data_IF_897366951913
#
_entry.id   IF_897366951913
#
_cell.length_a   1.000
_cell.length_b   1.000
_cell.length_c   1.000
_cell.angle_alpha   90.00
_cell.angle_beta   90.00
_cell.angle_gamma   90.00
#
_symmetry.space_group_name_H-M   'P 1'
#
loop_
_entity.id
_entity.type
_entity.pdbx_description
1 polymer ?
#
# COMPACT_ATOMS: atom_id res chain seq x y z
N UNK A 1 -13.41 -8.27 -22.22
CA UNK A 1 -11.67 -9.14 -21.93
C UNK A 1 -11.61 -9.59 -20.55
N UNK A 2 -11.30 -10.83 -20.06
CA UNK A 2 -11.19 -11.59 -19.34
C UNK A 2 -9.39 -10.95 -18.53
N UNK A 3 -9.38 -11.59 -17.27
CA UNK A 3 -7.82 -10.81 -16.76
C UNK A 3 -6.67 -11.96 -17.20
N UNK A 4 -7.03 -12.71 -18.07
CA UNK A 4 -6.03 -13.78 -19.74
C UNK A 4 -5.71 -12.78 -20.43
N UNK A 5 -6.17 -11.56 -20.85
CA UNK A 5 -5.84 -10.74 -22.08
C UNK A 5 -5.01 -9.44 -22.00
N UNK A 6 -3.83 -9.67 -21.63
CA UNK A 6 -2.52 -8.98 -21.29
C UNK A 6 -2.77 -7.58 -22.09
N UNK A 7 -3.53 -7.35 -22.84
CA UNK A 7 -3.18 -5.88 -24.28
C UNK A 7 -3.32 -4.96 -23.52
N UNK A 8 -4.73 -5.14 -23.05
CA UNK A 8 -5.36 -3.88 -22.30
C UNK A 8 -4.00 -2.74 -21.29
N UNK A 9 -3.56 -3.69 -20.24
CA UNK A 9 -2.50 -3.19 -19.26
C UNK A 9 -1.47 -2.78 -19.78
N UNK A 10 -1.01 -3.67 -20.52
CA UNK A 10 0.08 -2.91 -21.81
C UNK A 10 -0.04 -1.98 -22.16
N UNK A 11 -1.45 -1.52 -23.09
CA UNK A 11 -1.57 -0.52 -23.71
C UNK A 11 -1.74 0.63 -22.67
N UNK A 12 -2.65 0.48 -21.36
CA UNK A 12 -2.43 1.48 -19.82
C UNK A 12 -0.81 1.76 -19.83
N UNK A 13 -0.25 0.85 -19.49
CA UNK A 13 1.41 0.92 -18.99
C UNK A 13 2.13 1.96 -19.74
N UNK A 14 2.46 2.03 -21.34
CA UNK A 14 2.69 2.34 -22.24
C UNK A 14 2.19 4.02 -22.04
N UNK A 15 0.89 3.86 -22.85
CA UNK A 15 0.38 5.29 -22.70
C UNK A 15 0.49 6.36 -21.18
N UNK A 16 0.38 5.64 -20.29
CA UNK A 16 1.04 6.27 -18.57
C UNK A 16 2.15 7.29 -18.37
N UNK A 17 3.36 6.39 -19.59
CA UNK A 17 4.72 6.52 -19.03
C UNK A 17 5.17 7.89 -18.97
N UNK A 18 5.75 8.74 -18.37
CA UNK A 18 6.25 10.42 -19.15
C UNK A 18 7.60 9.83 -19.97
N UNK A 19 7.42 10.96 -21.26
CA UNK A 19 8.75 10.91 -22.04
C UNK A 19 9.19 12.02 -21.68
N UNK A 20 10.46 12.36 -21.90
CA UNK A 20 11.16 13.90 -21.56
C UNK A 20 10.09 14.74 -23.00
N UNK A 21 9.45 14.59 -23.84
CA UNK A 21 8.84 15.10 -24.65
C UNK A 21 6.60 15.22 -23.88
N UNK A 22 6.35 14.25 -23.72
CA UNK A 22 5.52 14.44 -22.61
C UNK A 22 5.32 15.33 -21.68
N UNK A 23 6.66 14.95 -20.56
CA UNK A 23 6.73 16.40 -19.29
C UNK A 23 6.79 17.37 -19.48
N UNK A 24 7.57 17.99 -21.01
CA UNK A 24 7.81 19.56 -21.58
C UNK A 24 6.96 19.98 -22.34
N UNK A 25 6.08 18.81 -23.20
CA UNK A 25 4.90 19.38 -24.22
C UNK A 25 3.79 19.41 -23.79
N UNK A 26 3.66 19.20 -22.32
CA UNK A 26 2.07 19.06 -21.34
C UNK A 26 1.88 20.80 -21.31
N UNK A 27 0.40 21.13 -21.56
CA UNK A 27 -0.29 22.67 -21.37
C UNK A 27 -1.40 22.22 -20.21
N UNK A 28 -1.12 20.72 -19.48
CA UNK A 28 -1.80 20.56 -18.20
C UNK A 28 -2.10 21.56 -16.78
N UNK A 29 -2.90 22.28 -16.82
CA UNK A 29 -3.08 23.43 -15.13
C UNK A 29 -3.72 22.28 -14.78
N UNK A 30 -3.77 22.42 -13.36
CA UNK A 30 -4.57 22.74 -12.25
C UNK A 30 -6.28 23.46 -12.09
N UNK A 31 -7.24 22.81 -12.41
CA UNK A 31 -8.24 23.21 -12.29
C UNK A 31 -8.87 23.80 -10.71
N UNK A 32 -8.33 24.43 -10.06
CA UNK A 32 -8.91 24.16 -8.62
C UNK A 32 -10.30 24.48 -8.14
N UNK A 33 -11.27 25.21 -9.03
CA UNK A 33 -12.61 24.86 -8.54
C UNK A 33 -13.46 23.97 -8.58
N UNK A 34 -12.63 22.52 -9.32
CA UNK A 34 -13.12 20.90 -8.88
C UNK A 34 -12.14 20.40 -8.53
N UNK A 35 -11.41 20.80 -7.69
CA UNK A 35 -10.38 20.15 -6.34
C UNK A 35 -10.99 19.28 -6.00
N UNK A 36 -10.90 18.09 -5.29
CA UNK A 36 -12.14 16.85 -4.87
C UNK A 36 -11.35 17.22 -3.31
N UNK A 37 -12.83 16.83 -2.61
CA UNK A 37 -12.61 16.64 -1.24
C UNK A 37 -11.65 15.31 -0.96
N UNK A 38 -10.57 15.41 0.08
CA UNK A 38 -10.13 14.34 0.42
C UNK A 38 -10.74 13.69 1.40
N UNK A 39 -12.07 13.55 1.47
CA UNK A 39 -12.67 12.80 2.57
C UNK A 39 -14.32 11.92 1.45
N UNK A 40 -14.34 11.04 1.62
CA UNK A 40 -15.70 10.51 1.27
C UNK A 40 -16.42 10.54 2.71
N UNK A 41 -17.59 11.19 2.76
CA UNK A 41 -18.12 11.45 3.65
C UNK A 41 -19.88 10.97 3.65
N UNK A 42 -20.64 10.45 4.29
CA UNK A 42 -21.62 9.88 4.03
C UNK A 42 -22.58 10.59 5.40
N UNK A 43 -23.76 11.74 5.22
CA UNK A 43 -24.27 12.58 5.98
C UNK A 43 -25.21 12.44 6.66
N UNK A 44 -25.76 10.91 6.09
CA UNK A 44 -27.08 10.67 6.76
C UNK A 44 -26.76 9.66 7.94
N UNK A 45 -25.74 9.14 7.80
CA UNK A 45 -25.21 7.53 8.77
C UNK A 45 -24.66 8.48 10.04
N UNK A 46 -24.48 7.86 11.44
CA UNK A 46 -24.66 8.38 12.22
C UNK A 46 -23.14 8.01 12.62
N UNK A 47 -22.40 9.08 12.86
CA UNK A 47 -20.74 8.41 13.06
C UNK A 47 -20.81 7.28 14.39
N UNK A 48 -19.83 5.99 14.69
CA UNK A 48 -20.00 6.17 16.23
C UNK A 48 -18.15 6.17 16.44
N UNK A 49 -17.54 7.16 17.13
CA UNK A 49 -16.55 7.55 17.30
C UNK A 49 -15.42 6.42 17.72
N UNK A 50 -14.59 6.25 17.07
CA UNK A 50 -13.36 4.96 17.77
C UNK A 50 -12.80 5.84 18.41
N UNK A 51 -12.28 5.12 19.81
CA UNK A 51 -11.42 5.34 20.95
C UNK A 51 -9.97 5.97 20.69
N UNK A 52 -9.55 7.05 21.34
CA UNK A 52 -8.36 8.27 20.43
C UNK A 52 -7.24 8.00 21.46
N UNK A 53 -7.44 6.95 22.09
CA UNK A 53 -5.86 7.06 23.32
C UNK A 53 -5.52 5.35 23.01
N UNK A 54 -4.24 5.48 22.70
CA UNK A 54 -3.72 3.93 22.29
C UNK A 54 -2.45 3.83 23.18
N UNK A 55 -2.34 2.72 23.83
CA UNK A 55 -0.97 2.05 24.40
C UNK A 55 -0.03 1.68 23.33
N UNK A 56 0.81 2.33 23.50
CA UNK A 56 2.14 2.12 21.91
C UNK A 56 2.52 0.83 22.44
N UNK A 57 2.81 -0.02 21.20
CA UNK A 57 3.61 -1.00 21.30
C UNK A 57 4.80 -1.35 21.85
N UNK A 58 5.55 -2.83 22.60
CA UNK A 58 6.71 -3.06 22.89
C UNK A 58 7.88 -3.09 21.75
N UNK A 59 7.13 -4.06 21.35
CA UNK A 59 7.88 -4.72 19.81
C UNK A 59 8.96 -3.25 19.04
N UNK A 60 10.10 -3.89 19.20
CA UNK A 60 10.47 -2.64 18.09
C UNK A 60 10.18 -2.24 16.87
N UNK A 61 10.31 -1.43 16.77
CA UNK A 61 9.98 -0.74 15.10
C UNK A 61 10.66 -1.47 13.70
N UNK A 62 11.76 -1.84 14.06
CA UNK A 62 12.51 -2.48 12.98
C UNK A 62 12.03 -3.85 13.07
N UNK A 63 11.90 -4.63 14.19
CA UNK A 63 11.06 -6.05 13.97
C UNK A 63 10.13 -5.70 13.92
N UNK A 64 9.10 -4.83 13.79
CA UNK A 64 7.88 -4.97 13.17
C UNK A 64 7.50 -4.55 12.22
N UNK A 65 8.63 -4.19 10.92
CA UNK A 65 8.40 -3.64 10.15
C UNK A 65 8.91 -4.64 9.30
N UNK A 66 10.03 -5.74 10.02
CA UNK A 66 11.11 -6.40 9.30
C UNK A 66 9.96 -8.05 9.04
N UNK A 67 8.53 -7.99 9.63
CA UNK A 67 8.10 -8.98 9.96
C UNK A 67 8.07 -9.46 8.39
N UNK A 68 7.53 -11.04 8.26
CA UNK A 68 7.45 -11.92 7.42
C UNK A 68 5.88 -12.31 6.91
N UNK A 69 5.62 -12.12 8.22
CA UNK A 69 4.36 -13.58 8.62
C UNK A 69 4.32 -14.60 9.57
N UNK A 70 4.02 -14.11 10.90
CA UNK A 70 3.98 -15.88 11.58
C UNK A 70 2.62 -16.63 11.62
N UNK A 71 2.73 -17.63 11.78
CA UNK A 71 1.01 -18.60 11.99
C UNK A 71 0.59 -18.92 12.72
N UNK A 72 1.96 -18.12 13.88
CA UNK A 72 1.40 -18.63 15.43
C UNK A 72 1.11 -17.20 16.29
N UNK A 73 0.73 -16.24 15.82
CA UNK A 73 0.08 -14.99 16.56
C UNK A 73 -0.68 -15.13 17.78
N UNK A 74 0.05 -14.76 18.86
CA UNK A 74 -0.62 -14.59 20.31
C UNK A 74 -1.32 -13.48 20.50
N UNK A 75 -1.30 -12.18 19.19
CA UNK A 75 -1.49 -10.80 19.96
C UNK A 75 -3.01 -10.99 21.05
N UNK A 76 -3.75 -9.87 20.83
CA UNK A 76 -4.98 -9.54 21.65
C UNK A 76 -6.13 -9.97 20.89
N UNK A 77 -7.26 -10.30 21.35
CA UNK A 77 -8.24 -10.33 20.51
C UNK A 77 -8.36 -8.81 19.91
N UNK A 78 -9.07 -8.90 18.42
CA UNK A 78 -9.69 -7.53 18.24
C UNK A 78 -10.69 -7.40 18.91
N UNK A 79 -10.77 -5.78 19.14
CA UNK A 79 -11.59 -4.70 19.41
C UNK A 79 -11.51 -3.66 18.68
N UNK A 80 -12.76 -2.56 19.49
CA UNK A 80 -12.84 -1.44 18.63
C UNK A 80 -11.28 -0.70 19.06
N UNK A 81 -10.74 -0.76 19.81
CA UNK A 81 -9.58 0.28 20.63
C UNK A 81 -8.41 -0.50 19.35
N UNK A 82 -8.24 -2.01 19.37
CA UNK A 82 -7.53 -2.66 18.35
C UNK A 82 -7.34 -2.15 17.02
N UNK A 83 -8.66 -1.66 16.30
CA UNK A 83 -9.07 -0.78 15.50
C UNK A 83 -8.71 0.34 15.39
N UNK A 84 -9.45 0.73 16.10
CA UNK A 84 -8.80 2.38 16.10
C UNK A 84 -7.55 2.82 15.72
N UNK A 85 -6.76 1.80 16.77
CA UNK A 85 -4.99 2.03 16.61
C UNK A 85 -4.41 1.66 15.04
N UNK A 86 -4.87 0.83 14.47
CA UNK A 86 -5.05 0.62 13.29
C UNK A 86 -5.18 0.91 12.34
N UNK A 87 -6.90 1.33 11.87
CA UNK A 87 -7.16 2.55 11.30
C UNK A 87 -6.43 4.26 11.52
N UNK A 88 -5.96 4.56 12.43
CA UNK A 88 -5.43 6.12 13.20
C UNK A 88 -3.66 5.86 12.23
N UNK A 89 -3.06 5.04 12.36
CA UNK A 89 -1.93 5.08 12.19
C UNK A 89 -1.90 4.81 10.90
N UNK A 90 -2.50 3.79 10.43
CA UNK A 90 -2.24 3.39 8.98
C UNK A 90 -3.16 4.34 7.99
N UNK A 91 -4.17 4.76 8.60
CA UNK A 91 -4.85 5.46 7.50
C UNK A 91 -5.88 6.72 7.94
N UNK A 92 -5.13 7.32 9.02
CA UNK A 92 -6.07 7.86 10.21
C UNK A 92 -4.94 9.66 9.77
N UNK A 93 -5.83 10.92 10.16
CA UNK A 93 -4.76 12.38 10.07
C UNK A 93 -4.26 12.57 11.18
N UNK A 94 -2.90 12.45 11.15
CA UNK A 94 -1.87 12.92 12.22
C UNK A 94 -1.75 14.55 12.60
N UNK A 95 -2.35 15.00 11.12
CA UNK A 95 -1.33 16.69 11.78
C UNK A 95 -2.61 17.04 10.81
N UNK A 96 -3.30 18.56 11.15
CA UNK A 96 -3.53 19.35 10.47
C UNK A 96 -2.58 20.86 10.07
N UNK A 97 -2.70 21.55 9.13
CA UNK A 97 -1.83 22.90 8.45
C UNK A 97 -3.13 23.63 7.92
N UNK A 98 -3.50 25.03 8.28
CA UNK A 98 -4.01 25.53 8.15
C UNK A 98 -3.13 26.83 6.75
N UNK A 99 -3.61 27.04 5.81
CA UNK A 99 -2.98 28.16 4.80
C UNK A 99 -4.28 29.03 4.45
N UNK A 100 -3.69 29.70 3.76
CA UNK A 100 -4.69 31.31 3.30
C UNK A 100 -5.69 30.72 2.54
N UNK A 101 -4.97 29.21 1.73
CA UNK A 101 -6.02 29.01 0.66
C UNK A 101 -6.95 27.29 1.35
N UNK A 102 -6.76 27.22 2.24
CA UNK A 102 -7.85 26.04 3.00
C UNK A 102 -6.50 25.42 4.52
N UNK A 103 -7.07 23.99 4.14
CA UNK A 103 -6.37 23.23 5.05
C UNK A 103 -6.20 21.86 4.47
N UNK A 104 -4.65 21.57 4.68
CA UNK A 104 -4.38 20.07 4.54
C UNK A 104 -3.99 19.14 5.67
N UNK A 105 -4.78 17.99 5.53
CA UNK A 105 -4.95 17.33 6.51
C UNK A 105 -3.73 15.64 5.93
N UNK A 106 -2.67 16.15 6.32
CA UNK A 106 -1.47 15.09 6.95
C UNK A 106 -1.64 13.38 7.44
N UNK A 107 -2.33 12.90 6.77
CA UNK A 107 -2.59 11.34 7.16
C UNK A 107 -1.49 10.78 7.77
N UNK A 108 -1.25 9.44 8.11
CA UNK A 108 -0.55 8.26 8.52
C UNK A 108 0.48 8.24 7.37
N UNK A 109 -0.06 7.51 6.07
CA UNK A 109 0.57 6.92 4.99
C UNK A 109 1.14 7.84 4.62
N UNK A 110 1.95 7.98 3.57
CA UNK A 110 2.08 8.97 2.30
C UNK A 110 1.03 8.66 1.42
N UNK A 111 0.93 9.65 0.23
CA UNK A 111 0.25 9.93 -0.54
C UNK A 111 0.56 10.69 -1.35
N UNK A 112 0.62 10.27 -3.13
CA UNK A 112 0.85 10.89 -3.72
C UNK A 112 0.05 12.45 -3.68
N UNK A 113 0.65 13.81 -3.84
CA UNK A 113 -0.26 14.88 -3.89
C UNK A 113 -0.54 14.89 -2.23
N UNK A 114 -0.99 14.14 -1.62
CA UNK A 114 -1.62 14.47 -0.91
C UNK A 114 -3.13 14.42 -0.67
N UNK A 115 -3.46 13.56 -1.68
CA UNK A 115 -5.11 14.02 -2.30
C UNK A 115 -5.88 12.61 -1.46
N UNK A 116 -5.69 11.77 -0.61
CA UNK A 116 -6.51 11.09 0.06
C UNK A 116 -7.03 10.10 -0.96
N UNK A 117 -7.38 9.08 -1.71
CA UNK A 117 -8.24 8.82 -2.78
C UNK A 117 -8.23 7.33 -2.23
N UNK A 118 -7.65 6.63 -1.11
CA UNK A 118 -8.02 5.41 -0.45
C UNK A 118 -8.37 5.54 0.60
N UNK A 119 -10.04 4.43 0.60
CA UNK A 119 -11.01 4.75 1.78
C UNK A 119 -10.81 3.19 2.39
N UNK A 120 -10.89 2.61 3.35
CA UNK A 120 -11.35 1.63 4.39
C UNK A 120 -12.46 1.17 4.41
N UNK A 121 -12.65 0.26 4.85
CA UNK A 121 -14.04 -0.49 5.02
C UNK A 121 -13.41 -1.60 6.05
N UNK A 122 -14.76 -2.04 6.96
CA UNK A 122 -14.49 -3.34 7.98
C UNK A 122 -15.90 -3.94 7.52
N UNK A 123 -15.25 -5.28 7.17
CA UNK A 123 -16.31 -5.88 7.61
C UNK A 123 -15.98 -6.92 8.60
N UNK A 124 -16.75 -7.15 9.36
CA UNK A 124 -16.59 -8.31 10.93
C UNK A 124 -17.58 -8.90 11.19
N UNK A 125 -17.08 -10.01 12.20
CA UNK A 125 -18.25 -10.72 12.77
C UNK A 125 -18.31 -9.86 13.97
N UNK A 126 -18.84 -10.63 15.25
CA UNK A 126 -19.10 -10.27 16.53
C UNK A 126 -17.74 -10.21 17.04
N UNK A 127 -17.64 -8.24 17.30
CA UNK A 127 -16.53 -8.69 18.20
C UNK A 127 -16.92 -8.29 19.62
N UNK A 128 -15.61 -8.18 20.43
CA UNK A 128 -16.37 -7.42 22.04
C UNK A 128 -17.14 -6.14 22.12
N UNK A 129 -16.72 -5.58 21.63
CA UNK A 129 -17.31 -4.33 21.61
C UNK A 129 -18.08 -3.56 20.79
N UNK A 130 -17.88 -4.52 19.14
CA UNK A 130 -18.47 -4.22 17.75
C UNK A 130 -19.58 -5.17 17.09
N UNK A 131 -20.59 -4.47 16.63
CA UNK A 131 -21.62 -5.96 16.30
C UNK A 131 -21.25 -6.01 15.22
N UNK A 132 -21.73 -6.79 14.57
CA UNK A 132 -21.49 -7.63 13.33
C UNK A 132 -21.96 -6.88 12.09
N UNK A 133 -21.01 -6.19 10.79
CA UNK A 133 -21.79 -5.28 9.79
C UNK A 133 -20.27 -4.94 9.02
N UNK A 134 -20.87 -4.44 8.20
CA UNK A 134 -19.91 -3.49 7.28
C UNK A 134 -19.79 -1.89 7.33
N UNK A 135 -18.42 -1.52 7.73
CA UNK A 135 -18.69 -0.51 8.08
C UNK A 135 -17.37 0.38 7.18
N UNK A 136 -17.81 1.90 7.18
CA UNK A 136 -16.94 2.96 6.54
C UNK A 136 -15.92 3.85 7.46
N UNK A 137 -14.89 3.90 7.71
CA UNK A 137 -13.81 4.26 8.01
C UNK A 137 -13.89 5.99 7.71
N UNK A 138 -14.27 6.40 8.77
CA UNK A 138 -13.72 8.33 8.17
C UNK A 138 -12.91 8.55 9.17
N UNK A 139 -12.20 9.12 8.16
CA UNK A 139 -10.86 9.58 9.13
C UNK A 139 -10.86 11.08 9.32
N UNK A 140 -11.82 11.98 8.70
CA UNK A 140 -11.89 12.73 9.18
C UNK A 140 -12.77 13.61 9.97
N UNK A 141 -13.54 12.60 11.10
CA UNK A 141 -14.04 12.99 12.38
C UNK A 141 -13.41 11.47 13.26
N UNK A 142 -12.76 10.43 12.80
CA UNK A 142 -12.23 9.86 13.28
C UNK A 142 -13.58 8.52 13.68
N UNK A 143 -14.28 8.08 13.22
CA UNK A 143 -15.44 7.35 13.66
C UNK A 143 -15.73 6.18 11.95
N UNK A 144 -16.65 5.54 12.47
CA UNK A 144 -16.93 4.08 11.94
C UNK A 144 -18.55 4.59 11.51
N UNK A 145 -18.89 4.13 10.97
CA UNK A 145 -19.97 4.48 10.29
C UNK A 145 -20.74 2.80 9.38
N UNK A 146 -21.78 2.39 9.71
CA UNK A 146 -22.23 0.94 9.75
C UNK A 146 -23.32 1.07 8.30
N UNK A 147 -22.79 0.74 7.27
CA UNK A 147 -23.63 0.39 6.01
C UNK A 147 -24.35 -0.58 6.35
N UNK A 148 -23.64 -1.84 6.57
CA UNK A 148 -24.54 -2.46 6.87
C UNK A 148 -24.57 -3.49 8.36
N UNK A 149 -25.48 -3.95 8.89
CA UNK A 149 -26.03 -4.40 9.80
C UNK A 149 -25.42 -6.27 9.41
N UNK A 150 -24.91 -7.34 10.31
CA UNK A 150 -24.89 -8.42 10.32
C UNK A 150 -23.63 -9.06 9.77
N UNK A 151 -23.09 -10.43 9.78
CA UNK A 151 -22.15 -10.59 9.47
C UNK A 151 -22.11 -10.90 8.12
N UNK A 152 -21.59 -10.46 7.76
CA UNK A 152 -20.89 -10.41 6.16
C UNK A 152 -19.49 -11.11 5.57
N UNK A 153 -18.92 -11.67 6.52
CA UNK A 153 -17.87 -12.25 6.18
C UNK A 153 -17.91 -13.34 4.80
N UNK A 154 -18.76 -14.60 5.09
CA UNK A 154 -19.26 -14.88 4.29
C UNK A 154 -19.41 -14.62 2.63
N UNK A 155 -19.99 -13.28 2.29
CA UNK A 155 -19.55 -12.84 0.96
C UNK A 155 -18.12 -12.48 0.54
N UNK A 156 -17.17 -12.38 1.35
CA UNK A 156 -15.91 -12.09 1.38
C UNK A 156 -15.01 -12.99 1.00
N UNK A 157 -15.38 -14.35 2.02
CA UNK A 157 -15.06 -15.71 2.01
C UNK A 157 -15.15 -16.41 0.74
N UNK A 158 -16.64 -15.98 0.06
CA UNK A 158 -16.75 -16.91 -1.32
C UNK A 158 -15.69 -15.90 -2.25
N UNK A 159 -15.87 -14.83 -2.36
CA UNK A 159 -15.46 -13.89 -3.34
C UNK A 159 -13.88 -13.59 -3.36
N UNK A 160 -13.42 -14.32 -2.12
CA UNK A 160 -11.79 -14.63 -2.66
C UNK A 160 -11.77 -15.88 -2.73
N UNK A 161 -12.79 -16.56 -3.78
CA UNK A 161 -11.85 -17.83 -3.45
C UNK A 161 -11.76 -19.48 -2.33
N UNK A 162 -12.52 -18.61 -1.28
CA UNK A 162 -12.54 -20.06 -0.04
C UNK A 162 -11.10 -19.38 0.56
N UNK A 163 -10.31 -18.33 0.60
CA UNK A 163 -8.84 -17.62 0.92
C UNK A 163 -8.78 -18.17 2.81
N UNK A 164 -7.79 -19.05 3.04
CA UNK A 164 -7.77 -19.75 4.25
C UNK A 164 -7.62 -18.81 5.53
N UNK A 165 -6.74 -17.85 5.11
CA UNK A 165 -6.72 -16.22 5.98
C UNK A 165 -8.10 -15.26 6.60
N UNK A 166 -9.01 -15.01 5.30
CA UNK A 166 -9.72 -14.60 4.77
C UNK A 166 -11.10 -15.72 5.86
N UNK A 167 -11.09 -16.42 5.34
CA UNK A 167 -12.11 -17.57 6.64
C UNK A 167 -12.10 -17.59 7.77
N UNK A 168 -10.68 -17.71 8.45
CA UNK A 168 -10.17 -17.64 9.98
C UNK A 168 -10.24 -16.30 10.49
N UNK A 169 -10.43 -14.93 9.29
CA UNK A 169 -10.14 -13.61 10.45
C UNK A 169 -11.30 -13.46 10.99
N UNK A 170 -11.86 -13.10 11.82
CA UNK A 170 -12.44 -12.17 13.11
C UNK A 170 -13.13 -10.74 12.20
N UNK A 171 -12.45 -9.98 11.46
CA UNK A 171 -12.21 -8.85 10.65
C UNK A 171 -11.31 -9.00 9.43
N UNK A 172 -12.17 -7.87 8.50
CA UNK A 172 -11.62 -7.83 7.30
C UNK A 172 -11.57 -6.57 6.90
N UNK A 173 -10.59 -5.93 6.31
CA UNK A 173 -10.21 -4.78 6.17
C UNK A 173 -10.13 -4.49 4.42
N UNK A 174 -11.15 -3.90 3.46
CA UNK A 174 -11.10 -3.77 2.35
C UNK A 174 -11.06 -2.35 2.51
N UNK A 175 -9.64 -2.27 1.04
CA UNK A 175 -9.68 -0.50 0.99
C UNK A 175 -9.98 -0.53 -0.90
N UNK A 176 -10.29 0.56 -1.03
CA UNK A 176 -11.07 0.80 -2.67
C UNK A 176 -10.31 2.17 -2.71
N UNK A 177 -10.13 2.52 -4.27
CA UNK A 177 -10.31 3.60 -4.41
C UNK A 177 -11.11 4.53 -5.44
N UNK A 178 -11.57 5.76 -5.35
CA UNK A 178 -12.24 7.03 -5.40
C UNK A 178 -11.09 7.35 -6.50
N UNK A 179 -11.45 6.98 -8.13
CA UNK A 179 -10.41 7.73 -8.97
C UNK A 179 -10.33 9.49 -9.05
N UNK A 180 -11.38 10.04 -9.58
CA UNK A 180 -11.81 11.25 -9.12
C UNK A 180 -10.23 12.03 -8.33
N UNK A 181 -10.52 11.56 -6.67
CA UNK A 181 -9.41 12.21 -6.16
C UNK A 181 -7.95 12.67 -6.26
N UNK A 182 -7.40 11.49 -7.08
CA UNK A 182 -6.10 11.38 -7.72
C UNK A 182 -5.58 12.16 -9.12
N UNK A 183 -6.83 11.59 -10.09
CA UNK A 183 -6.74 11.93 -11.21
C UNK A 183 -7.23 13.48 -11.34
N UNK A 184 -7.32 14.05 -10.78
CA UNK A 184 -7.62 15.82 -10.56
C UNK A 184 -6.37 16.24 -11.20
N UNK A 185 -5.81 15.36 -10.40
CA UNK A 185 -3.78 15.95 -10.13
C UNK A 185 -3.15 15.16 -11.48
N UNK A 186 -3.29 13.86 -11.39
CA UNK A 186 -2.33 12.73 -12.17
C UNK A 186 -3.36 12.25 -13.67
N UNK A 187 -4.55 12.77 -14.03
CA UNK A 187 -5.28 12.09 -15.28
C UNK A 187 -5.20 10.48 -14.50
N UNK A 188 -4.98 9.81 -16.41
CA UNK A 188 -5.23 8.38 -16.35
C UNK A 188 -3.96 7.77 -15.37
N UNK A 189 -3.11 8.32 -15.08
CA UNK A 189 -1.99 7.92 -14.62
C UNK A 189 -1.41 7.43 -12.92
N UNK A 190 -3.51 7.78 -12.73
CA UNK A 190 -4.18 7.92 -10.91
C UNK A 190 -4.34 6.36 -10.55
N UNK A 191 -4.51 5.16 -11.73
CA UNK A 191 -4.52 4.12 -11.56
C UNK A 191 -3.17 3.25 -10.99
N UNK A 192 -2.16 3.64 -11.26
CA UNK A 192 -1.17 3.51 -10.83
C UNK A 192 -0.65 3.61 -9.39
N UNK A 193 -1.11 5.09 -8.87
CA UNK A 193 -1.34 5.70 -7.56
C UNK A 193 -2.16 4.77 -6.76
N UNK A 194 -3.22 4.81 -7.35
CA UNK A 194 -4.19 3.33 -6.39
C UNK A 194 -3.04 2.98 -5.77
N UNK A 195 -2.48 1.83 -6.33
CA UNK A 195 -1.61 0.62 -5.99
C UNK A 195 -0.72 1.07 -4.89
N UNK A 196 0.04 2.53 -5.37
CA UNK A 196 1.06 3.41 -4.29
C UNK A 196 1.13 3.70 -3.41
N UNK A 197 -0.44 4.15 -3.05
CA UNK A 197 -1.04 5.12 -1.99
C UNK A 197 -1.39 3.73 -1.13
N UNK A 198 -2.07 3.07 -1.65
CA UNK A 198 -2.60 1.93 -0.71
C UNK A 198 -1.33 1.02 -0.59
N UNK A 199 -0.24 0.87 -1.03
CA UNK A 199 0.49 -0.23 -0.76
C UNK A 199 1.75 0.41 0.30
N UNK A 200 1.80 1.93 0.64
CA UNK A 200 2.42 2.86 1.58
C UNK A 200 1.08 2.42 3.30
N UNK A 201 -0.40 2.78 2.76
CA UNK A 201 -1.39 2.30 4.02
C UNK A 201 -1.11 0.84 4.56
N UNK A 202 -1.02 -0.17 3.91
CA UNK A 202 -0.57 -1.14 4.29
C UNK A 202 0.60 -1.75 4.80
N UNK A 203 2.07 -0.81 4.27
CA UNK A 203 3.14 -1.31 5.11
C UNK A 203 2.66 -0.96 6.84
N UNK A 204 2.26 0.18 6.66
CA UNK A 204 1.86 0.71 8.28
C UNK A 204 1.23 -0.24 8.92
N UNK A 205 0.04 -0.66 8.43
CA UNK A 205 -0.90 -1.48 8.60
C UNK A 205 -0.25 -3.03 8.86
N UNK A 206 0.46 -3.73 8.12
CA UNK A 206 1.10 -4.73 8.34
C UNK A 206 2.41 -4.97 9.34
N UNK A 207 2.70 -3.29 9.83
CA UNK A 207 3.86 -3.36 10.44
C UNK A 207 2.89 -2.73 11.79
N UNK A 208 2.14 -2.21 11.95
CA UNK A 208 1.40 -1.96 13.54
C UNK A 208 0.41 -3.68 13.72
N UNK A 209 0.34 -4.53 13.22
CA UNK A 209 -0.38 -5.70 13.49
C UNK A 209 0.94 -6.73 13.85
N UNK A 210 2.25 -6.71 13.18
CA UNK A 210 3.01 -7.58 13.97
C UNK A 210 3.35 -6.99 14.59
N UNK A 211 3.43 -5.48 15.28
CA UNK A 211 4.21 -5.02 16.46
C UNK A 211 3.53 -5.77 18.05
N UNK A 212 2.17 -6.21 18.04
CA UNK A 212 1.29 -6.69 18.88
C UNK A 212 0.97 -8.34 18.64
N UNK A 213 2.09 -9.06 17.49
CA UNK A 213 1.50 -10.40 16.80
C UNK A 213 0.00 -10.87 16.77
N UNK A 214 -0.37 -9.42 15.98
CA UNK A 214 -1.73 -9.92 15.53
C UNK A 214 -1.03 -10.28 14.04
N UNK A 215 -2.14 -11.69 13.66
CA UNK A 215 -2.10 -12.10 12.09
C UNK A 215 -2.78 -11.39 10.99
N UNK A 216 -2.15 -10.85 10.27
CA UNK A 216 -2.41 -9.93 8.87
C UNK A 216 -2.18 -10.47 7.67
N UNK A 217 -3.31 -10.65 6.50
CA UNK A 217 -2.62 -10.91 5.37
C UNK A 217 -3.53 -10.22 4.26
N UNK A 218 -2.67 -9.75 3.25
CA UNK A 218 -3.37 -9.08 2.28
C UNK A 218 -3.79 -9.93 1.15
N UNK A 219 -4.82 -9.86 0.71
CA UNK A 219 -5.56 -10.65 -0.67
C UNK A 219 -5.87 -10.19 -1.68
N UNK A 220 -5.43 -10.47 -2.82
CA UNK A 220 -5.80 -10.02 -4.13
C UNK A 220 -6.14 -10.99 -5.28
N UNK A 221 -5.99 -11.93 -4.68
CA UNK A 221 -7.17 -12.89 -5.65
C UNK A 221 -8.83 -12.57 -4.91
N UNK A 222 -10.02 -11.66 -5.81
CA UNK A 222 -10.75 -11.59 -5.17
C UNK A 222 -11.63 -11.63 -6.75
N UNK A 223 -13.23 -11.82 -6.46
CA UNK A 223 -14.56 -11.44 -7.51
C UNK A 223 -14.52 -9.55 -7.21
N UNK A 224 -14.08 -9.20 -8.25
CA UNK A 224 -14.49 -7.50 -7.85
C UNK A 224 -15.86 -7.15 -7.62
N UNK A 225 -17.35 -7.73 -8.66
CA UNK A 225 -18.28 -7.28 -8.78
C UNK A 225 -19.00 -7.61 -7.52
N UNK A 226 -18.30 -8.83 -6.64
CA UNK A 226 -18.93 -8.89 -5.43
C UNK A 226 -18.79 -8.51 -3.94
N UNK A 227 -17.27 -7.62 -4.05
CA UNK A 227 -17.01 -6.93 -3.18
C UNK A 227 -17.38 -5.44 -3.09
N UNK A 228 -17.55 -4.72 -4.77
CA UNK A 228 -17.81 -3.64 -5.33
C UNK A 228 -19.70 -3.27 -4.62
N UNK A 229 -20.14 -4.67 -4.98
CA UNK A 229 -21.91 -4.62 -4.76
C UNK A 229 -21.84 -4.78 -3.12
N UNK A 230 -20.98 -5.52 -2.45
CA UNK A 230 -21.74 -5.57 -0.83
C UNK A 230 -20.96 -3.87 -0.21
N UNK A 231 -19.88 -3.29 -0.83
CA UNK A 231 -19.80 -1.86 -0.56
C UNK A 231 -20.78 -1.14 -0.97
N UNK A 232 -22.08 -1.35 -1.99
CA UNK A 232 -22.44 -0.48 -2.86
C UNK A 232 -22.06 0.86 -3.38
N UNK A 233 -20.26 0.46 -4.05
CA UNK A 233 -19.93 0.92 -4.56
C UNK A 233 -20.36 1.70 -6.22
N UNK A 234 -20.40 2.69 -6.93
CA UNK A 234 -20.34 3.12 -8.03
C UNK A 234 -18.90 3.03 -9.05
N UNK A 235 -19.04 1.65 -9.69
CA UNK A 235 -17.34 1.52 -10.08
C UNK A 235 -16.99 2.15 -11.56
N UNK A 236 -17.78 3.01 -11.64
CA UNK A 236 -17.24 4.15 -12.77
C UNK A 236 -16.98 5.26 -11.65
N UNK A 237 -16.75 5.29 -10.32
CA UNK A 237 -16.03 6.50 -9.48
C UNK A 237 -15.01 5.33 -8.59
N UNK A 238 -15.22 4.62 -7.97
CA UNK A 238 -14.66 4.10 -6.86
C UNK A 238 -14.82 2.26 -6.91
N UNK A 239 -13.80 1.55 -6.81
CA UNK A 239 -13.57 0.25 -6.80
C UNK A 239 -12.63 -0.52 -5.76
N UNK A 240 -13.01 -1.43 -5.22
CA UNK A 240 -12.11 -2.32 -4.36
C UNK A 240 -10.69 -2.67 -5.21
N UNK A 241 -9.90 -2.19 -3.88
CA UNK A 241 -8.29 -2.76 -4.81
C UNK A 241 -7.67 -3.85 -3.93
N UNK A 242 -8.06 -4.51 -2.74
CA UNK A 242 -7.74 -5.54 -2.02
C UNK A 242 -8.26 -5.11 -0.60
N UNK A 243 -8.24 -6.72 0.12
CA UNK A 243 -8.21 -7.35 0.97
C UNK A 243 -7.46 -7.38 1.88
N UNK A 244 -7.53 -7.29 3.11
CA UNK A 244 -6.98 -7.61 4.33
C UNK A 244 -7.51 -8.27 5.60
N UNK A 245 -7.11 -9.60 5.59
CA UNK A 245 -7.63 -10.58 6.56
C UNK A 245 -6.37 -10.38 7.66
N UNK A 246 -7.30 -9.57 8.92
CA UNK A 246 -6.86 -9.35 10.53
C UNK A 246 -7.35 -10.32 11.34
N UNK A 247 -6.56 -10.82 12.25
CA UNK A 247 -6.55 -12.46 13.14
C UNK A 247 -7.04 -13.41 12.79
N UNK A 248 -7.12 -14.52 13.93
CA UNK A 248 -7.77 -15.72 12.99
C UNK A 248 -8.44 -16.42 13.79
N UNK A 249 -8.52 -18.26 14.08
CA UNK A 249 -9.18 -18.56 15.04
C UNK A 249 -10.75 -18.29 14.77
N UNK A 250 -11.32 -17.54 14.20
CA UNK A 250 -12.97 -17.01 14.41
C UNK A 250 -13.75 -18.29 13.34
N UNK A 251 -14.49 -18.83 14.77
CA UNK A 251 -15.91 -19.48 13.33
C UNK A 251 -16.20 -19.20 12.22
N UNK A 252 -15.99 -20.50 11.52
CA UNK A 252 -16.47 -20.24 10.30
C UNK A 252 -17.83 -18.78 10.21
N UNK A 253 -18.06 -18.01 9.15
CA UNK A 253 -19.44 -17.66 9.34
C UNK A 253 -20.44 -17.99 9.11
N UNK A 254 -21.64 -17.19 9.60
CA UNK A 254 -22.76 -17.73 8.91
C UNK A 254 -23.04 -17.35 7.84
N UNK A 255 -23.94 -17.99 6.90
CA UNK A 255 -24.54 -17.36 6.12
C UNK A 255 -24.83 -15.79 5.83
N UNK A 256 -23.82 -15.24 4.60
CA UNK A 256 -24.23 -13.47 4.84
C UNK A 256 -25.41 -13.44 4.36
N UNK A 257 -26.51 -12.21 5.05
CA UNK A 257 -27.80 -11.32 4.82
C UNK A 257 -27.15 -10.98 3.22
N UNK A 258 -28.54 -10.75 2.74
CA UNK A 258 -28.60 -10.52 1.00
C UNK A 258 -27.64 -9.11 1.41
N UNK A 259 -26.83 -8.76 -0.12
CA UNK A 259 -26.40 -7.63 -0.04
C UNK A 259 -27.02 -6.39 -1.06
N UNK A 260 -28.08 -6.05 -1.16
CA UNK A 260 -29.27 -5.92 -2.21
C UNK A 260 -28.79 -3.90 -2.43
N UNK A 261 -28.44 -3.33 -3.02
CA UNK A 261 -28.11 -1.73 -3.14
C UNK A 261 -28.82 -1.16 -1.91
N UNK A 262 -27.86 -0.10 -1.35
CA UNK A 262 -28.27 0.83 -0.49
C UNK A 262 -28.73 2.34 -0.45
N UNK A 263 -27.96 2.61 -1.59
CA UNK A 263 -28.36 3.44 -2.24
C UNK A 263 -28.17 5.27 -1.00
N UNK A 264 -26.60 4.91 -0.74
CA UNK A 264 -26.48 6.02 0.36
C UNK A 264 -25.53 7.15 0.18
N UNK A 265 -26.44 8.33 0.05
CA UNK A 265 -25.60 9.75 -0.60
C UNK A 265 -24.57 9.72 0.38
N UNK A 266 -23.70 10.00 -0.26
CA UNK A 266 -22.26 10.95 0.13
C UNK A 266 -21.98 12.34 -0.83
N UNK A 267 -21.58 13.60 0.34
CA UNK A 267 -21.11 14.32 -0.17
C UNK A 267 -20.78 14.81 -1.73
N UNK A 268 -20.96 15.21 -2.83
CA UNK A 268 -20.33 15.91 -3.79
C UNK A 268 -18.46 15.85 -3.17
N UNK A 269 -17.66 15.54 -4.20
CA UNK A 269 -16.66 15.67 -4.03
C UNK A 269 -16.14 16.47 -4.65
N UNK A 270 -16.48 17.43 -5.30
CA UNK A 270 -16.50 18.76 -6.24
C UNK A 270 -17.42 18.56 -7.25
N UNK A 271 -17.29 20.05 -7.78
CA UNK A 271 -18.78 20.73 -9.00
C UNK A 271 -18.76 20.06 -9.94
N UNK A 272 -17.75 19.64 -10.50
CA UNK A 272 -18.21 18.69 -11.81
C UNK A 272 -16.37 17.42 -11.62
N UNK A 273 -16.20 16.28 -12.08
CA UNK A 273 -15.57 15.25 -12.69
C UNK A 273 -15.04 15.21 -13.52
N UNK A 274 -13.94 14.89 -13.77
CA UNK A 274 -13.52 14.61 -15.45
C UNK A 274 -12.69 13.03 -15.33
N UNK A 275 -13.97 12.58 -16.26
CA UNK A 275 -13.38 10.81 -16.50
C UNK A 275 -12.38 10.23 -17.27
N UNK A 276 -11.60 9.80 -16.61
CA UNK A 276 -10.44 9.05 -17.79
C UNK A 276 -10.81 7.28 -17.81
N UNK A 277 -11.24 7.29 -19.08
CA UNK A 277 -11.46 5.78 -19.11
C UNK A 277 -10.66 5.17 -19.38
N UNK A 278 -9.26 5.54 -19.34
CA UNK A 278 -8.03 4.22 -19.79
C UNK A 278 -8.08 3.95 -17.88
N UNK A 279 -8.34 4.34 -16.87
CA UNK A 279 -8.11 3.94 -15.87
C UNK A 279 -9.55 2.54 -15.46
N UNK A 280 -10.63 2.94 -15.94
CA UNK A 280 -11.33 1.94 -16.15
C UNK A 280 -11.30 0.69 -17.04
N UNK A 281 -11.22 1.22 -18.41
CA UNK A 281 -10.62 -0.01 -18.91
C UNK A 281 -9.89 -1.13 -18.39
N UNK A 282 -8.42 -0.45 -17.24
CA UNK A 282 -7.54 -1.02 -16.91
C UNK A 282 -8.46 -1.72 -15.60
N UNK A 283 -9.13 -1.54 -15.07
CA UNK A 283 -9.59 -1.99 -14.24
C UNK A 283 -10.73 -3.05 -14.35
N UNK A 284 -11.53 -2.76 -15.20
CA UNK A 284 -12.14 -3.99 -15.70
C UNK A 284 -11.04 -5.39 -16.46
N UNK A 285 -10.09 -4.75 -16.77
CA UNK A 285 -9.47 -5.91 -18.06
C UNK A 285 -8.44 -6.71 -16.97
N UNK A 286 -9.02 -6.47 -15.61
CA UNK A 286 -7.67 -6.99 -14.26
C UNK A 286 -8.55 -7.48 -12.75
N UNK A 287 -9.92 -7.31 -13.79
CA UNK A 287 -10.71 -7.84 -12.75
C UNK A 287 -11.35 -9.52 -12.76
N UNK A 288 -11.26 -10.04 -11.74
CA UNK A 288 -11.75 -11.73 -11.53
C UNK A 288 -13.52 -11.70 -11.80
N UNK A 289 -13.68 -12.63 -12.24
CA UNK A 289 -15.36 -12.85 -12.52
C UNK A 289 -15.97 -14.19 -12.00
N UNK A 290 -15.25 -15.02 -11.45
CA UNK A 290 -15.51 -16.04 -10.94
C UNK A 290 -14.62 -16.38 -9.44
N UNK A 291 -15.22 -17.01 -8.10
CA UNK A 291 -14.67 -17.83 -7.44
C UNK A 291 -13.86 -18.59 -7.78
N UNK A 292 -13.61 -19.08 -8.53
CA UNK A 292 -12.82 -20.18 -9.40
C UNK A 292 -11.74 -19.47 -9.65
N UNK A 293 -11.87 -17.78 -10.69
CA UNK A 293 -10.71 -17.62 -10.99
C UNK A 293 -9.78 -16.77 -10.04
N UNK A 294 -10.82 -16.70 -8.87
CA UNK A 294 -9.77 -15.72 -7.83
C UNK A 294 -8.83 -17.43 -6.78
N UNK A 295 -9.81 -18.41 -6.65
CA UNK A 295 -8.92 -19.06 -5.98
C UNK A 295 -7.76 -19.65 -7.20
N UNK A 296 -7.90 -19.92 -8.41
CA UNK A 296 -6.66 -19.94 -9.45
C UNK A 296 -5.45 -19.01 -9.45
N UNK A 297 -6.02 -17.48 -8.84
CA UNK A 297 -4.96 -16.67 -9.22
C UNK A 297 -4.33 -16.72 -8.10
N UNK A 298 -4.24 -16.94 -6.69
CA UNK A 298 -3.49 -17.18 -5.55
C UNK A 298 -2.52 -17.75 -5.68
N UNK A 299 -1.19 -17.52 -5.02
CA UNK A 299 -0.06 -18.78 -4.94
C UNK A 299 1.19 -17.57 -5.32
N UNK A 300 2.06 -18.22 -5.43
CA UNK A 300 3.49 -18.26 -5.72
C UNK A 300 4.12 -16.85 -6.76
N UNK A 301 4.24 -16.06 -6.64
CA UNK A 301 5.18 -15.09 -8.04
C UNK A 301 5.95 -16.20 -8.40
N UNK A 302 6.70 -15.31 -9.61
CA UNK A 302 7.78 -16.20 -10.32
C UNK A 302 9.47 -15.77 -10.03
N UNK A 303 9.84 -16.57 -9.87
CA UNK A 303 11.12 -16.06 -9.46
C UNK A 303 11.82 -15.28 -9.86
N UNK A 304 13.01 -14.16 -9.03
CA UNK A 304 13.48 -13.00 -10.26
C UNK A 304 14.74 -14.08 -10.75
N UNK A 305 14.72 -12.87 -11.65
CA UNK A 305 16.46 -13.52 -12.71
C UNK A 305 17.19 -13.93 -11.83
N UNK A 306 18.49 -14.52 -11.94
CA UNK A 306 19.17 -14.69 -11.55
C UNK A 306 20.62 -13.11 -11.56
N UNK A 307 20.88 -12.86 -10.69
CA UNK A 307 21.77 -11.04 -11.26
C UNK A 307 23.15 -12.04 -11.92
N UNK A 308 23.83 -10.51 -12.53
CA UNK A 308 25.19 -10.82 -13.05
C UNK A 308 26.16 -11.51 -12.51
N UNK A 309 27.39 -12.00 -12.80
CA UNK A 309 28.27 -12.95 -11.82
C UNK A 309 29.59 -11.90 -11.51
N UNK A 310 29.03 -10.57 -11.03
CA UNK A 310 29.53 -9.55 -10.38
C UNK A 310 29.96 -10.38 -9.27
N UNK A 311 31.11 -9.98 -8.06
CA UNK A 311 30.93 -9.93 -6.82
C UNK A 311 30.28 -9.33 -5.90
N UNK A 312 29.34 -9.85 -5.30
CA UNK A 312 28.13 -9.26 -4.14
C UNK A 312 28.80 -8.71 -3.16
N UNK A 313 28.27 -7.38 -2.88
CA UNK A 313 28.46 -7.19 -1.36
C UNK A 313 27.94 -7.20 -0.23
N UNK A 314 27.50 -8.14 0.54
CA UNK A 314 26.58 -8.48 2.14
C UNK A 314 26.26 -8.16 2.95
N UNK A 315 25.19 -7.81 3.04
CA UNK A 315 23.92 -7.32 3.98
C UNK A 315 25.16 -7.51 5.32
N UNK A 316 25.24 -6.05 6.02
CA UNK A 316 25.49 -5.72 7.60
C UNK A 316 24.81 -4.95 8.54
N UNK A 317 23.81 -5.34 8.33
CA UNK A 317 22.08 -5.06 9.33
C UNK A 317 22.72 -4.71 10.81
N UNK A 318 22.21 -4.03 11.35
CA UNK A 318 22.17 -3.60 12.53
C UNK A 318 21.20 -4.98 13.43
N UNK A 319 21.34 -4.87 14.84
CA UNK A 319 20.46 -5.61 15.32
C UNK A 319 19.60 -4.83 16.02
N UNK A 320 17.93 -5.54 15.23
CA UNK A 320 16.81 -4.85 15.48
C UNK A 320 16.23 -4.13 17.39
N UNK A 321 17.43 -5.01 18.24
CA UNK A 321 17.05 -4.02 19.58
C UNK A 321 17.98 -2.68 19.27
N UNK A 322 18.72 -2.65 18.90
CA UNK A 322 19.50 -1.22 18.74
C UNK A 322 18.58 -0.05 18.29
N UNK A 323 17.48 0.23 18.13
CA UNK A 323 16.36 0.76 17.63
C UNK A 323 14.97 0.69 18.86
N UNK A 324 15.05 0.59 20.15
CA UNK A 324 14.07 0.12 20.91
C UNK A 324 12.66 1.38 20.82
N UNK A 325 12.63 2.35 19.69
CA UNK A 325 11.63 3.04 19.42
C UNK A 325 10.42 1.75 19.05
N UNK A 326 8.87 2.21 19.48
CA UNK A 326 7.54 1.69 18.47
C UNK A 326 7.29 2.41 17.62
N UNK A 327 6.86 1.11 16.55
CA UNK A 327 6.23 1.59 15.52
C UNK A 327 5.55 2.92 15.07
N UNK A 328 4.38 2.71 16.34
CA UNK A 328 3.48 4.41 16.19
C UNK A 328 4.46 5.68 16.73
N UNK A 329 5.80 5.52 17.43
CA UNK A 329 6.30 6.61 17.38
C UNK A 329 7.06 6.64 15.89
N UNK A 330 7.35 6.00 15.01
CA UNK A 330 7.95 6.32 13.67
C UNK A 330 6.75 7.05 13.01
N UNK A 331 5.72 6.17 13.23
CA UNK A 331 4.78 6.79 11.86
C UNK A 331 4.21 8.25 12.44
N UNK A 332 4.33 8.30 13.36
CA UNK A 332 3.60 9.74 14.06
C UNK A 332 4.75 10.94 13.84
N UNK A 333 6.17 10.42 13.70
CA UNK A 333 7.30 11.22 13.32
C UNK A 333 7.45 11.62 11.68
N UNK A 334 6.70 10.65 10.65
CA UNK A 334 7.03 10.07 9.40
C UNK A 334 6.77 11.45 8.71
N UNK A 335 7.40 12.24 7.90
CA UNK A 335 7.31 13.31 6.90
C UNK A 335 7.34 12.98 5.53
N UNK A 336 7.23 14.29 4.53
CA UNK A 336 7.95 13.77 3.38
C UNK A 336 9.35 14.61 3.18
N UNK A 337 10.13 14.59 3.49
CA UNK A 337 11.45 15.14 3.41
C UNK A 337 11.28 16.07 2.36
N UNK A 338 11.81 17.08 2.39
CA UNK A 338 11.76 18.25 1.36
C UNK A 338 13.61 18.57 0.98
N UNK A 339 14.43 18.28 1.48
CA UNK A 339 15.83 18.49 1.25
C UNK A 339 16.25 17.51 1.98
N UNK A 340 17.38 16.65 1.32
CA UNK A 340 18.29 15.85 2.01
C UNK A 340 20.19 16.76 1.63
N UNK A 341 20.74 16.37 3.14
CA UNK A 341 22.18 16.73 2.86
C UNK A 341 22.88 15.69 2.00
N UNK A 342 23.36 16.02 1.42
CA UNK A 342 24.76 15.28 0.25
C UNK A 342 25.02 14.47 1.39
N UNK A 343 25.68 13.98 3.03
CA UNK A 343 26.25 12.87 3.21
C UNK A 343 25.75 11.54 3.05
N UNK A 344 26.98 10.69 3.65
CA UNK A 344 27.15 9.69 3.00
C UNK A 344 26.24 8.75 3.81
N UNK A 345 25.12 7.67 3.77
CA UNK A 345 24.35 6.95 4.81
C UNK A 345 25.32 5.96 4.85
N UNK A 346 25.60 5.59 5.99
CA UNK A 346 26.23 4.33 7.30
C UNK A 346 25.82 2.63 6.43
N UNK A 347 26.75 2.03 5.79
CA UNK A 347 26.38 0.76 5.69
C UNK A 347 25.74 0.27 5.81
N UNK A 348 25.47 -0.18 7.63
CA UNK A 348 24.85 -0.98 8.21
C UNK A 348 23.17 -0.34 8.07
N UNK A 349 22.74 0.81 8.02
CA UNK A 349 21.65 1.50 7.49
C UNK A 349 20.83 1.35 6.72
N UNK A 350 22.14 1.04 5.26
CA UNK A 350 21.75 0.53 3.91
C UNK A 350 21.22 -0.77 4.05
N UNK A 351 21.92 -1.66 4.70
CA UNK A 351 21.70 -3.13 4.82
C UNK A 351 20.13 -3.11 5.31
N UNK A 352 20.25 -2.69 6.94
CA UNK A 352 18.53 -2.73 7.59
C UNK A 352 17.54 -2.04 6.91
N UNK A 353 17.94 -1.10 5.80
CA UNK A 353 16.70 -0.98 5.19
C UNK A 353 16.42 -1.89 4.54
N UNK A 354 17.48 -2.28 3.18
CA UNK A 354 17.19 -3.53 2.58
C UNK A 354 16.96 -4.55 3.15
N UNK A 355 16.90 -5.03 4.17
CA UNK A 355 16.98 -6.34 4.48
C UNK A 355 15.44 -6.39 5.35
N UNK A 356 14.69 -4.60 5.93
CA UNK A 356 13.33 -4.59 5.99
C UNK A 356 12.71 -4.89 4.94
N UNK A 357 13.13 -4.46 3.45
CA UNK A 357 11.84 -4.22 2.69
C UNK A 357 12.27 -5.97 2.01
N UNK A 358 13.36 -6.75 1.89
CA UNK A 358 12.83 -7.71 0.72
C UNK A 358 13.11 -9.09 1.62
N UNK A 359 12.59 -8.76 2.87
CA UNK A 359 12.21 -10.16 4.12
C UNK A 359 10.70 -10.82 3.99
N UNK A 360 9.90 -9.69 2.91
CA UNK A 360 8.84 -9.96 2.43
C UNK A 360 7.39 -9.68 3.06
N UNK A 361 6.21 -10.00 3.10
CA UNK A 361 5.18 -10.03 3.97
C UNK A 361 3.81 -10.68 3.92
N UNK A 362 3.04 -11.00 4.30
CA UNK A 362 2.13 -12.23 3.98
C UNK A 362 1.25 -11.58 3.14
N UNK A 363 0.89 -12.27 2.13
CA UNK A 363 0.11 -12.05 0.84
C UNK A 363 -0.39 -13.52 0.09
N UNK A 364 -1.20 -13.25 -0.67
CA UNK A 364 -1.88 -14.30 -1.42
C UNK A 364 -0.99 -14.46 -2.99
N UNK A 365 -0.21 -13.62 -3.06
CA UNK A 365 0.34 -13.31 -4.42
C UNK A 365 1.87 -13.30 -4.12
N UNK A 366 2.41 -13.38 -2.76
CA UNK A 366 3.89 -13.64 -2.10
C UNK A 366 4.26 -15.06 -2.04
N UNK A 367 5.85 -15.26 -1.75
CA UNK A 367 6.01 -16.64 -1.21
C UNK A 367 7.54 -16.31 -0.92
N UNK A 368 8.12 -17.53 -0.33
CA UNK A 368 9.70 -17.41 -0.23
C UNK A 368 10.30 -17.77 -0.81
N UNK A 369 11.30 -16.50 -1.18
CA UNK A 369 12.48 -16.29 -2.26
C UNK A 369 11.67 -15.86 -3.69
N UNK A 370 10.46 -15.86 -3.67
CA UNK A 370 9.49 -15.09 -4.66
C UNK A 370 9.29 -13.71 -4.52
N UNK A 371 8.98 -12.66 -6.05
CA UNK A 371 8.95 -11.50 -5.66
C UNK A 371 8.79 -10.50 -7.33
N UNK A 372 7.66 -10.30 -7.37
CA UNK A 372 7.37 -9.18 -8.59
C UNK A 372 8.06 -8.25 -9.59
N UNK A 373 8.86 -8.15 -8.34
CA UNK A 373 9.65 -6.66 -8.30
C UNK A 373 11.00 -7.06 -7.89
N UNK A 374 12.11 -5.96 -8.05
CA UNK A 374 13.40 -6.54 -7.84
C UNK A 374 14.17 -4.81 -7.51
N UNK A 375 14.65 -4.53 -6.42
CA UNK A 375 15.07 -3.60 -6.55
C UNK A 375 16.68 -3.37 -7.23
N UNK A 376 16.45 -2.18 -7.46
CA UNK A 376 17.52 -1.47 -8.05
C UNK A 376 18.07 -0.13 -7.28
N UNK A 377 19.12 0.37 -7.30
CA UNK A 377 20.12 1.38 -6.49
C UNK A 377 20.96 2.09 -7.34
N UNK A 378 20.55 3.46 -6.98
CA UNK A 378 21.44 4.64 -7.66
C UNK A 378 22.16 5.16 -6.07
N UNK A 379 23.34 4.36 -6.39
CA UNK A 379 24.32 4.76 -4.66
C UNK A 379 25.28 5.92 -4.91
N UNK A 380 25.19 6.84 -4.41
CA UNK A 380 25.69 8.01 -4.56
C UNK A 380 26.79 8.27 -3.35
N UNK A 381 26.33 7.97 -2.28
CA UNK A 381 27.17 8.37 -1.45
C UNK A 381 26.72 7.16 -0.31
N UNK A 382 27.36 6.14 -0.24
CA UNK A 382 27.29 5.47 1.31
C UNK A 382 27.98 4.77 1.72
N UNK A 383 29.02 4.88 2.99
CA UNK A 383 30.10 4.21 3.25
C UNK A 383 30.36 2.94 3.07
N UNK A 384 31.63 2.47 2.68
CA UNK A 384 31.59 0.63 2.76
C UNK A 384 31.29 0.36 1.08
N UNK A 385 30.55 1.24 0.96
CA UNK A 385 29.72 0.70 -0.14
C UNK A 385 30.28 2.05 -1.70
N UNK A 386 30.91 1.05 -3.07
CA UNK A 386 31.00 2.68 -3.81
C UNK A 386 29.82 3.44 -4.24
N UNK A 387 30.55 3.78 -5.03
CA UNK A 387 29.60 4.75 -5.76
C UNK A 387 28.93 4.07 -7.36
N UNK A 388 27.78 3.80 -7.82
CA UNK A 388 27.47 3.23 -8.75
C UNK A 388 26.14 3.09 -8.77
N UNK A 389 25.96 1.50 -9.52
CA UNK A 389 24.09 1.40 -9.41
C UNK A 389 24.71 -0.46 -9.38
N UNK A 390 23.30 -0.57 -8.95
CA UNK A 390 23.61 -2.24 -7.96
C UNK A 390 21.90 -2.70 -8.55
N UNK A 391 21.93 -3.93 -8.37
CA UNK A 391 20.69 -4.33 -8.04
C UNK A 391 20.63 -5.16 -6.48
N UNK A 392 19.59 -5.74 -6.29
CA UNK A 392 19.89 -6.45 -5.25
C UNK A 392 19.46 -8.13 -5.28
N UNK A 393 20.36 -8.83 -5.09
CA UNK A 393 20.34 -10.05 -4.98
C UNK A 393 19.42 -10.83 -3.44
N UNK A 394 18.21 -11.01 -3.71
CA UNK A 394 17.27 -11.42 -2.23
C UNK A 394 17.34 -12.78 -1.51
N UNK A 395 18.09 -13.56 -2.23
CA UNK A 395 18.92 -15.24 -2.29
C UNK A 395 19.83 -15.05 -1.62
N UNK A 396 21.04 -14.03 -1.52
CA UNK A 396 22.12 -14.05 -1.18
C UNK A 396 22.37 -12.66 -0.05
N UNK A 397 21.37 -12.31 0.15
CA UNK A 397 20.72 -11.15 0.98
C UNK A 397 22.22 -9.77 0.57
N UNK A 398 22.56 -9.23 -0.73
CA UNK A 398 23.42 -8.97 -1.44
C UNK A 398 23.40 -7.89 -2.37
N UNK A 399 24.49 -6.56 -2.42
CA UNK A 399 24.18 -5.86 -3.43
C UNK A 399 25.02 -6.46 -4.64
N UNK A 400 24.64 -6.21 -5.91
CA UNK A 400 25.26 -6.79 -7.05
C UNK A 400 26.09 -5.12 -7.90
N UNK A 401 26.75 -5.77 -8.16
CA UNK A 401 27.50 -4.19 -9.13
C UNK A 401 27.02 -4.18 -10.41
N UNK A 402 26.82 -3.56 -10.73
CA UNK A 402 25.75 -3.22 -12.57
C UNK A 402 26.87 -2.20 -13.23
N UNK A 403 26.80 -1.09 -12.56
CA UNK A 403 27.67 0.07 -13.34
C UNK A 403 28.96 1.04 -12.13
N UNK A 404 29.80 0.79 -12.05
CA UNK A 404 30.23 1.97 -11.47
C UNK A 404 30.59 2.95 -11.54
N UNK A 405 30.05 4.13 -10.96
CA UNK A 405 30.43 6.05 -11.29
C UNK A 405 29.40 6.45 -10.47
N UNK A 406 29.67 7.73 -10.33
CA UNK A 406 28.52 9.16 -10.12
C UNK A 406 27.37 8.76 -11.27
N UNK A 407 26.41 9.14 -10.46
CA UNK A 407 24.74 8.88 -11.17
C UNK A 407 23.91 10.16 -10.93
N UNK A 408 24.16 10.84 -9.75
CA UNK A 408 23.22 11.70 -9.06
C UNK A 408 22.71 12.95 -10.50
N UNK A 409 23.23 13.05 -11.54
CA UNK A 409 22.34 13.89 -12.84
C UNK A 409 21.35 12.83 -13.20
N UNK A 410 21.79 11.59 -13.44
CA UNK A 410 20.93 10.68 -14.29
C UNK A 410 19.71 10.69 -13.14
N UNK A 411 20.12 10.40 -11.72
CA UNK A 411 18.95 10.04 -10.99
C UNK A 411 17.67 11.41 -10.43
N UNK A 412 18.48 12.39 -10.72
CA UNK A 412 17.67 13.85 -10.87
C UNK A 412 17.05 13.78 -11.87
N UNK A 413 17.46 13.55 -13.39
CA UNK A 413 16.89 13.11 -14.38
C UNK A 413 15.99 12.18 -14.35
N UNK A 414 15.69 11.11 -14.14
CA UNK A 414 15.14 9.74 -13.86
C UNK A 414 13.43 10.36 -12.76
N UNK A 415 13.67 11.30 -11.56
CA UNK A 415 13.23 11.95 -10.95
C UNK A 415 12.47 12.95 -11.26
N UNK A 416 12.19 13.22 -12.92
CA UNK A 416 11.36 14.49 -13.76
C UNK A 416 12.30 15.76 -12.80
N UNK A 417 13.21 15.51 -12.94
CA UNK A 417 14.06 17.04 -13.01
C UNK A 417 14.13 17.59 -11.49
N UNK A 418 13.60 16.76 -10.54
CA UNK A 418 13.37 17.60 -9.22
C UNK A 418 14.67 17.18 -8.18
N UNK A 419 15.03 17.68 -7.09
CA UNK A 419 16.57 18.02 -7.15
C UNK A 419 16.53 17.14 -5.53
N UNK A 420 15.81 16.24 -5.60
CA UNK A 420 15.40 15.30 -4.21
C UNK A 420 16.82 13.61 -4.82
N UNK A 421 16.12 13.44 -5.99
CA UNK A 421 17.16 12.08 -6.47
C UNK A 421 18.40 12.28 -7.00
N UNK A 422 18.58 13.75 -7.31
CA UNK A 422 20.40 14.27 -7.09
C UNK A 422 21.04 13.82 -5.86
N UNK A 423 20.33 15.02 -4.76
CA UNK A 423 20.79 14.99 -3.66
C UNK A 423 20.63 13.79 -2.92
N UNK A 424 20.38 12.88 -3.18
CA UNK A 424 19.94 11.53 -2.04
C UNK A 424 21.06 11.06 -1.91
N UNK A 425 21.48 10.33 -0.92
CA UNK A 425 22.89 9.27 -0.70
C UNK A 425 22.54 7.86 -1.50
N UNK A 426 20.98 7.89 -1.55
CA UNK A 426 20.98 6.96 -2.19
C UNK A 426 18.91 6.69 -3.27
N UNK A 427 19.00 6.37 -4.34
CA UNK A 427 17.75 5.96 -5.15
C UNK A 427 17.44 4.91 -4.67
N UNK A 428 16.16 4.20 -4.19
CA UNK A 428 15.91 3.04 -4.70
C UNK A 428 14.31 2.78 -5.59
N UNK A 429 14.70 1.68 -6.69
CA UNK A 429 13.85 1.66 -7.71
C UNK A 429 13.55 0.55 -7.66
N UNK A 430 12.12 -0.23 -7.85
CA UNK A 430 11.10 -1.06 -8.01
C UNK A 430 11.28 -1.32 -9.06
N UNK A 431 11.71 -2.19 -10.21
CA UNK A 431 11.57 -2.65 -11.50
C UNK A 431 10.51 -3.97 -11.29
N UNK A 432 9.97 -4.21 -12.16
CA UNK A 432 8.90 -5.43 -12.43
C UNK A 432 9.00 -6.23 -14.03
N UNK A 433 9.62 -6.85 -14.41
CA UNK A 433 9.54 -8.15 -15.28
C UNK A 433 7.75 -8.09 -15.65
N UNK A 434 6.95 -7.31 -16.89
CA UNK A 434 6.11 -6.98 -17.10
C UNK A 434 5.25 -8.59 -17.62
N UNK A 435 6.38 -8.67 -18.68
CA UNK A 435 5.66 -10.20 -19.35
C UNK A 435 5.85 -11.47 -18.16
N UNK A 436 6.87 -11.51 -17.34
CA UNK A 436 6.59 -12.24 -16.42
C UNK A 436 5.61 -12.05 -15.55
N UNK A 437 5.00 -10.90 -14.90
CA UNK A 437 3.92 -10.56 -13.65
C UNK A 437 2.71 -11.00 -14.64
N UNK A 438 2.75 -10.58 -15.99
CA UNK A 438 1.56 -11.27 -15.95
C UNK A 438 1.04 -12.29 -17.13
N UNK A 439 2.21 -13.00 -17.21
CA UNK A 439 2.15 -14.47 -17.74
C UNK A 439 1.73 -15.49 -16.57
N UNK A 440 1.88 -15.08 -15.24
CA UNK A 440 1.41 -15.75 -14.20
C UNK A 440 -0.03 -15.01 -13.21
N UNK A 441 -0.15 -14.22 -13.73
CA UNK A 441 -1.27 -13.39 -12.75
C UNK A 441 -1.99 -12.90 -13.44
N UNK A 442 -1.77 -12.94 -15.13
CA UNK A 442 -2.86 -12.06 -15.86
C UNK A 442 -2.78 -10.42 -15.49
N UNK A 443 -3.45 -9.75 -16.44
CA UNK A 443 -3.53 -8.61 -16.19
C UNK A 443 -3.59 -7.97 -14.63
N UNK A 444 -4.36 -8.63 -13.74
CA UNK A 444 -3.76 -8.37 -12.03
C UNK A 444 -2.59 -8.48 -11.48
N UNK A 445 -1.41 -9.14 -12.37
CA UNK A 445 -0.35 -9.31 -11.97
C UNK A 445 0.17 -7.97 -11.99
N UNK A 446 -0.26 -7.04 -12.76
CA UNK A 446 0.15 -5.40 -12.74
C UNK A 446 -0.39 -4.47 -11.64
N UNK A 447 -1.92 -5.23 -11.04
CA UNK A 447 -1.66 -4.16 -9.39
C UNK A 447 -1.01 -5.20 -8.20
N UNK A 448 -0.77 -6.06 -8.68
CA UNK A 448 0.39 -6.68 -7.73
C UNK A 448 1.67 -6.62 -7.34
N UNK A 449 1.87 -6.29 -8.63
CA UNK A 449 3.56 -5.73 -8.89
C UNK A 449 3.61 -4.51 -8.36
N UNK A 450 2.90 -3.98 -8.12
CA UNK A 450 2.74 -2.21 -7.80
C UNK A 450 2.29 -2.07 -6.97
N UNK A 451 1.66 -2.76 -6.29
CA UNK A 451 1.25 -2.51 -4.72
C UNK A 451 2.30 -3.44 -3.83
N UNK A 452 3.28 -4.70 -4.41
CA UNK A 452 4.24 -5.07 -3.85
C UNK A 452 5.34 -4.10 -3.54
N UNK A 453 5.40 -3.52 -4.86
CA UNK A 453 6.54 -2.48 -4.95
C UNK A 453 6.44 -1.38 -3.81
N UNK A 454 4.96 -0.91 -3.82
CA UNK A 454 4.47 0.22 -2.91
C UNK A 454 4.78 -0.22 -1.14
N UNK A 455 4.18 -1.82 -0.68
CA UNK A 455 4.11 -2.06 0.57
C UNK A 455 5.82 -2.30 0.95
N UNK A 456 6.93 -2.70 -0.32
CA UNK A 456 8.21 -2.79 0.36
C UNK A 456 8.98 -1.43 0.44
N UNK A 457 8.50 0.05 -0.58
CA UNK A 457 8.84 1.05 -0.23
C UNK A 457 8.07 1.82 0.76
N UNK A 458 6.99 1.19 0.97
CA UNK A 458 6.43 2.05 2.23
C UNK A 458 7.35 1.28 3.79
N UNK A 459 7.90 0.12 3.47
CA UNK A 459 8.84 -0.65 4.43
C UNK A 459 10.25 -0.03 4.61
N UNK A 460 10.26 0.32 3.58
CA UNK A 460 11.82 1.20 3.41
C UNK A 460 11.87 2.91 4.38
N UNK A 461 10.89 3.13 3.78
CA UNK A 461 10.32 4.70 4.46
C UNK A 461 10.13 4.77 5.86
N UNK A 462 9.98 3.39 6.27
CA UNK A 462 9.11 3.91 7.80
C UNK A 462 10.84 3.07 8.34
N UNK A 463 11.53 2.48 7.84
CA UNK A 463 12.94 2.02 8.03
C UNK A 463 13.57 2.86 8.14
N UNK A 464 13.75 4.03 7.30
CA UNK A 464 14.64 5.09 7.04
C UNK A 464 14.10 5.88 8.22
N UNK A 465 13.14 6.28 8.56
CA UNK A 465 12.30 6.88 9.81
C UNK A 465 13.49 6.62 10.92
N UNK A 466 13.12 5.42 11.22
CA UNK A 466 13.49 4.46 12.31
C UNK A 466 14.87 4.63 12.65
N UNK A 467 15.49 4.58 11.69
CA UNK A 467 16.94 4.98 11.84
C UNK A 467 17.37 5.73 12.01
N UNK A 468 16.76 6.96 11.47
CA UNK A 468 17.49 8.46 11.70
C UNK A 468 18.84 9.30 11.28
N UNK A 469 18.72 8.25 9.33
CA UNK A 469 19.55 8.78 8.78
C UNK A 469 20.28 10.43 8.91
N UNK A 470 21.05 10.86 9.17
CA UNK A 470 21.46 12.51 9.79
C UNK A 470 21.58 12.85 10.80
N UNK A 471 20.42 12.31 11.50
CA UNK A 471 20.42 12.39 12.86
C UNK A 471 22.19 12.13 13.63
N UNK A 472 23.06 12.88 14.34
CA UNK A 472 24.08 12.44 14.85
C UNK A 472 23.97 12.09 15.98
N UNK A 473 23.98 10.95 16.40
CA UNK A 473 24.08 10.68 18.09
C UNK A 473 24.84 11.26 18.91
#
# INVERSE_FOLDING_TARGET
>A
MGNADTAAVRAYHERTKHSVQSVRAGGHFLDWDIMPRPFKVYPELEPMALPPDFTSSTRPALAAIADAGGVGGTGPPLDRTALARLFYFSAGVLRRSTYPGGEIFYRAAACTGALYHVDLYLVCGPLADLDPGVYHFGPHDFALRRLRAGDHRATVVRATGHEPAVAAAPALVLFTTTFWRNSWKYQARAYRHAFWDSGTILANLLALAAAVDLPARVVLGFVDGELDRLLDLDTAREVTLGVVALGREAPPPPPAPPAGPLGLATLPLSAREVDYPAIREAHEASSLVTAEEAAAWHGTPPRPPVPPAAAPVSLAPFAQEAVPESIESVIRRRGSMRNFSAGPLPFDQLSTIMGAVTRGFPADFTGPGAALTDPYLIVNAAEGLAAGTYVFDRERDAHVPLRAGEFRREAGFLDLGQSLGAAAALDLYWLADLDRALGRFGNRGYRAAQLEAAIEGGKAYLTAYALRPGARR
#
